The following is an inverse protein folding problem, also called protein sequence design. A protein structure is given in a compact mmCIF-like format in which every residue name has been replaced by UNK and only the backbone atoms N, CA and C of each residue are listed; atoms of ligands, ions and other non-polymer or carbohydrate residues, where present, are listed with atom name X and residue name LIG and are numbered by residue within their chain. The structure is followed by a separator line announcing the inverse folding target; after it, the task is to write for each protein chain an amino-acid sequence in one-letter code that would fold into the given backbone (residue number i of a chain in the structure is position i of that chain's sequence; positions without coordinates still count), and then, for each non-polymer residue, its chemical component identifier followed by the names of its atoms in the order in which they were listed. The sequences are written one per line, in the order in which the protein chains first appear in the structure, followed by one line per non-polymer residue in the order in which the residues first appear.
data_IF_659868317882
#
_entry.id   IF_659868317882
#
_cell.length_a   1.000
_cell.length_b   1.000
_cell.length_c   1.000
_cell.angle_alpha   90.00
_cell.angle_beta   90.00
_cell.angle_gamma   90.00
#
_symmetry.space_group_name_H-M   'P 1'
#
loop_
_entity.id
_entity.type
_entity.pdbx_description
1 polymer ?
#
# COMPACT_ATOMS: atom_id res chain seq x y z
N UNK A 1 -18.70 2.32 4.25
CA UNK A 1 -17.43 1.05 4.56
C UNK A 1 -16.57 0.89 4.21
N UNK A 2 -15.51 1.88 5.41
CA UNK A 2 -14.30 1.89 4.86
C UNK A 2 -13.13 0.68 4.77
N UNK A 3 -13.27 -0.29 3.90
CA UNK A 3 -12.14 -1.49 3.69
C UNK A 3 -10.96 -0.57 3.77
N UNK A 4 -10.20 -1.46 4.43
CA UNK A 4 -8.60 -1.05 4.60
C UNK A 4 -8.13 -2.22 3.92
N UNK A 5 -6.59 -2.06 3.63
CA UNK A 5 -5.27 -3.35 3.09
C UNK A 5 -4.31 -2.84 3.42
N UNK A 6 -3.90 -4.25 3.72
CA UNK A 6 -2.61 -3.97 4.43
C UNK A 6 -1.70 -4.33 3.15
N UNK A 7 -0.57 -3.45 2.62
CA UNK A 7 0.32 -3.86 1.88
C UNK A 7 1.71 -4.10 2.25
N UNK A 8 2.40 -4.64 1.98
CA UNK A 8 3.98 -4.59 2.57
C UNK A 8 4.61 -4.25 1.32
N UNK A 9 5.68 -3.04 1.61
CA UNK A 9 6.63 -2.49 0.82
C UNK A 9 7.75 -3.62 -0.04
N UNK A 10 8.02 -3.02 -1.31
CA UNK A 10 8.86 -4.11 -1.71
C UNK A 10 10.66 -4.08 -1.56
N UNK A 11 10.80 -2.52 -0.86
CA UNK A 11 11.94 -2.04 -0.16
C UNK A 11 12.30 -2.02 0.98
N UNK A 12 11.64 -2.24 2.00
CA UNK A 12 11.42 -2.14 3.44
C UNK A 12 11.06 -3.57 3.57
N UNK A 13 10.21 -4.20 2.86
CA UNK A 13 9.30 -5.51 4.01
C UNK A 13 8.19 -4.34 5.32
N UNK A 14 8.29 -3.55 4.91
CA UNK A 14 7.41 -3.07 6.31
C UNK A 14 6.13 -2.98 5.72
N UNK A 15 5.15 -3.47 6.87
CA UNK A 15 3.79 -3.89 6.51
C UNK A 15 3.22 -2.74 6.96
N UNK A 16 2.00 -2.02 5.96
CA UNK A 16 1.31 -1.11 6.78
C UNK A 16 -0.50 -0.79 5.96
N UNK A 17 -1.49 -0.56 6.45
CA UNK A 17 -2.31 -0.48 6.69
C UNK A 17 -3.15 0.92 5.40
N UNK A 18 -3.78 0.87 4.28
CA UNK A 18 -3.87 1.69 3.42
C UNK A 18 -5.49 1.48 3.13
N UNK A 19 -5.74 2.46 2.98
CA UNK A 19 -7.65 3.05 2.71
C UNK A 19 -8.10 2.31 1.22
N UNK A 20 -8.77 1.28 1.34
CA UNK A 20 -9.26 1.20 -0.22
C UNK A 20 -9.74 1.43 -1.06
N UNK A 21 -10.81 2.41 -0.49
CA UNK A 21 -11.81 3.17 -1.05
C UNK A 21 -11.33 4.32 -1.93
N UNK A 22 -10.51 4.90 -1.29
CA UNK A 22 -9.37 6.00 -1.93
C UNK A 22 -8.36 5.86 -2.63
N UNK A 23 -7.46 4.47 -2.50
CA UNK A 23 -6.20 4.02 -3.01
C UNK A 23 -6.84 2.78 -4.42
N UNK A 24 -7.38 2.33 -4.04
CA UNK A 24 -7.81 1.12 -4.73
C UNK A 24 -8.32 1.73 -6.62
N UNK A 25 -8.11 1.50 -7.87
CA UNK A 25 -8.07 2.29 -8.68
C UNK A 25 -7.94 3.78 -9.30
N UNK A 26 -7.04 4.72 -8.04
CA UNK A 26 -7.06 5.60 -8.43
C UNK A 26 -5.37 5.78 -8.50
N UNK A 27 -4.63 4.95 -9.09
CA UNK A 27 -3.35 4.92 -9.29
C UNK A 27 -1.97 5.66 -8.15
N UNK A 28 -2.83 5.70 -6.95
CA UNK A 28 -1.83 6.57 -5.90
C UNK A 28 -0.62 5.91 -6.08
N UNK A 29 0.41 6.38 -5.63
CA UNK A 29 1.74 5.87 -5.46
C UNK A 29 1.15 6.03 -3.26
N UNK A 30 1.74 4.87 -3.40
CA UNK A 30 1.55 4.67 -1.73
C UNK A 30 3.38 4.70 -1.23
N UNK A 31 3.13 5.82 0.04
CA UNK A 31 4.37 5.77 0.50
C UNK A 31 5.01 5.22 1.41
N UNK A 32 5.60 4.32 1.43
CA UNK A 32 6.32 3.70 2.65
C UNK A 32 6.41 4.37 3.49
N UNK A 33 6.05 4.35 5.16
CA UNK A 33 6.41 5.02 6.12
C UNK A 33 7.65 4.85 6.94
N UNK A 34 8.13 4.01 6.33
CA UNK A 34 9.19 3.27 6.75
C UNK A 34 10.45 3.62 6.21
N UNK A 35 10.51 3.32 5.02
CA UNK A 35 11.61 3.73 3.97
C UNK A 35 11.47 5.19 3.28
N UNK A 36 9.96 5.74 3.20
CA UNK A 36 10.09 6.70 2.12
C UNK A 36 9.92 6.58 0.73
N UNK A 37 9.55 5.41 0.70
CA UNK A 37 9.64 4.79 -1.16
C UNK A 37 8.38 4.84 -1.34
N UNK A 38 7.92 5.67 -2.32
CA UNK A 38 6.94 5.44 -3.15
C UNK A 38 6.82 4.59 -4.72
N UNK A 39 5.58 3.40 -4.03
CA UNK A 39 5.20 2.39 -4.91
C UNK A 39 3.98 2.40 -5.18
N UNK A 40 3.28 1.39 -6.33
CA UNK A 40 1.58 1.76 -6.66
C UNK A 40 1.12 0.08 -5.49
N UNK A 41 -0.16 0.13 -5.23
CA UNK A 41 -0.45 -1.10 -4.70
C UNK A 41 -0.21 -2.24 -5.54
N UNK A 42 -0.27 -2.32 -6.73
CA UNK A 42 0.40 -3.27 -7.56
C UNK A 42 2.08 -3.57 -7.77
N UNK A 43 2.74 -2.88 -7.52
CA UNK A 43 4.11 -2.86 -6.83
C UNK A 43 4.54 -3.60 -5.68
N UNK A 44 3.33 -3.72 -5.04
CA UNK A 44 3.53 -4.70 -3.44
C UNK A 44 3.54 -6.42 -3.48
N UNK A 45 4.36 -6.73 -2.97
CA UNK A 45 4.92 -7.94 -3.16
C UNK A 45 4.01 -8.78 -2.31
N UNK A 46 2.98 -8.08 -1.42
CA UNK A 46 1.93 -8.72 -0.77
C UNK A 46 1.00 -7.92 -0.44
N UNK A 47 -0.26 -8.43 -0.67
CA UNK A 47 -1.45 -6.89 -0.77
C UNK A 47 -2.74 -7.96 0.20
N UNK A 48 -2.92 -7.54 1.42
CA UNK A 48 -3.98 -8.99 2.53
C UNK A 48 -5.23 -7.87 3.02
N UNK A 49 -6.46 -8.01 2.14
CA UNK A 49 -7.30 -7.08 2.33
C UNK A 49 -8.07 -7.39 3.44
#
# INVERSE_FOLDING_TARGET
MTKIFWVACPECNGKFYCQWHELRHKRIQLLCPYCGHRFLDEESPEITE
#
